data_IF_827219174823
#
_entry.id   IF_827219174823
#
_cell.length_a   1.000
_cell.length_b   1.000
_cell.length_c   1.000
_cell.angle_alpha   90.00
_cell.angle_beta   90.00
_cell.angle_gamma   90.00
#
_symmetry.space_group_name_H-M   'P 1'
#
loop_
_entity.id
_entity.type
_entity.pdbx_description
1 polymer ?
#
# COMPACT_ATOMS: atom_id res chain seq x y z
N UNK A 1 7.13 1.14 35.77
CA UNK A 1 7.58 1.47 34.72
C UNK A 1 6.90 0.82 33.72
N UNK A 2 6.25 1.34 32.68
CA UNK A 2 5.58 0.87 32.13
C UNK A 2 6.42 0.13 30.78
N UNK A 3 6.13 -1.34 30.88
CA UNK A 3 7.14 -2.12 29.75
C UNK A 3 6.25 -1.39 28.31
N UNK A 4 7.14 -0.57 27.09
CA UNK A 4 6.54 -0.41 26.23
C UNK A 4 6.85 -1.57 25.54
N UNK A 5 6.30 -2.51 25.27
CA UNK A 5 6.27 -3.73 24.85
C UNK A 5 6.63 -3.58 23.21
N UNK A 6 7.86 -3.98 22.06
CA UNK A 6 7.70 -3.37 21.00
C UNK A 6 6.70 -3.91 20.39
N UNK A 7 6.03 -2.91 19.98
CA UNK A 7 4.84 -3.81 18.84
C UNK A 7 5.55 -4.12 17.24
N UNK A 8 5.99 -5.06 17.15
CA UNK A 8 6.26 -5.76 15.50
C UNK A 8 5.08 -5.06 15.15
N UNK A 9 5.24 -4.35 13.75
CA UNK A 9 3.99 -3.88 13.08
C UNK A 9 3.81 -4.93 12.03
N UNK A 10 2.90 -5.46 11.37
CA UNK A 10 2.34 -6.18 10.52
C UNK A 10 2.44 -5.53 9.17
N UNK A 11 2.55 -6.18 8.26
CA UNK A 11 2.79 -5.62 6.63
C UNK A 11 1.90 -4.41 6.72
N UNK A 12 0.74 -4.78 6.86
CA UNK A 12 -0.75 -4.16 6.35
C UNK A 12 -0.73 -2.98 7.15
N UNK A 13 0.10 -2.92 8.84
CA UNK A 13 0.51 -1.74 9.38
C UNK A 13 1.02 -0.77 8.58
N UNK A 14 2.47 -1.77 8.46
CA UNK A 14 3.34 -0.72 8.05
C UNK A 14 3.03 0.09 6.79
N UNK A 15 2.28 -0.99 5.62
CA UNK A 15 1.51 0.10 4.32
C UNK A 15 0.84 0.90 4.76
N UNK A 16 -0.05 0.99 5.73
CA UNK A 16 -1.13 2.42 6.18
C UNK A 16 -0.23 3.10 6.66
N UNK A 17 0.73 3.44 7.40
CA UNK A 17 1.41 4.25 8.20
C UNK A 17 2.47 4.96 7.06
N UNK A 18 2.50 4.04 6.25
CA UNK A 18 3.62 4.66 4.83
C UNK A 18 2.67 5.90 4.44
N UNK A 19 1.53 5.00 3.87
CA UNK A 19 0.21 5.82 3.00
C UNK A 19 0.08 6.87 3.73
N UNK A 20 0.01 6.80 4.96
CA UNK A 20 -0.78 8.03 6.04
C UNK A 20 0.91 8.89 5.81
N UNK A 21 1.91 8.48 6.27
CA UNK A 21 3.08 9.49 6.51
C UNK A 21 2.90 10.32 5.17
N UNK A 22 3.16 9.87 3.84
CA UNK A 22 3.43 10.37 2.48
C UNK A 22 2.19 11.26 2.44
N UNK A 23 1.22 10.91 2.52
CA UNK A 23 0.21 11.98 2.91
C UNK A 23 0.25 12.86 3.90
N UNK A 24 1.01 13.24 4.50
CA UNK A 24 1.38 14.35 5.83
C UNK A 24 2.44 15.14 5.23
N UNK A 25 3.22 14.30 4.62
CA UNK A 25 4.67 14.60 4.21
C UNK A 25 3.87 15.48 2.90
N UNK A 26 3.53 15.22 1.97
CA UNK A 26 2.46 16.10 1.14
C UNK A 26 2.21 16.86 0.97
N UNK A 27 1.61 17.40 2.26
CA UNK A 27 1.17 18.54 3.15
C UNK A 27 1.88 19.67 3.46
N UNK A 28 3.06 19.33 3.39
CA UNK A 28 4.16 20.06 4.18
C UNK A 28 4.53 19.73 5.63
N UNK A 29 3.97 18.60 6.03
CA UNK A 29 4.42 18.37 7.42
C UNK A 29 6.26 18.02 7.63
N UNK A 30 6.63 18.34 8.47
CA UNK A 30 7.83 18.15 9.10
C UNK A 30 8.11 16.21 9.50
N UNK A 31 8.72 15.60 9.02
CA UNK A 31 9.27 14.52 9.14
C UNK A 31 9.51 13.82 10.75
N UNK A 32 9.65 14.56 11.42
CA UNK A 32 9.72 14.35 12.84
C UNK A 32 8.18 14.79 12.96
N UNK A 33 7.00 15.10 13.16
CA UNK A 33 5.81 15.27 13.12
C UNK A 33 4.88 14.46 12.93
N UNK A 34 5.51 13.96 11.28
CA UNK A 34 4.68 12.77 10.79
C UNK A 34 5.34 11.56 12.08
N UNK A 35 6.39 11.03 12.41
CA UNK A 35 6.90 10.04 13.01
C UNK A 35 5.91 10.34 14.30
N UNK A 36 6.14 11.55 15.02
CA UNK A 36 5.39 11.47 16.37
C UNK A 36 3.64 11.19 16.19
N UNK A 37 3.77 11.49 15.09
CA UNK A 37 1.98 11.18 14.88
C UNK A 37 1.59 9.35 14.55
N UNK A 38 2.20 9.11 13.90
CA UNK A 38 2.83 7.67 13.71
C UNK A 38 2.87 6.85 14.82
N UNK A 39 3.01 7.50 15.94
CA UNK A 39 3.91 6.75 16.45
C UNK A 39 4.69 6.10 16.81
N UNK A 40 5.88 6.14 15.92
CA UNK A 40 6.75 5.12 15.37
C UNK A 40 8.07 6.03 15.21
N UNK A 41 9.44 5.53 15.65
CA UNK A 41 10.81 6.37 15.31
C UNK A 41 11.31 6.66 14.01
N UNK A 42 11.85 7.79 13.51
CA UNK A 42 12.30 8.03 12.34
C UNK A 42 13.06 6.99 11.63
N UNK A 43 14.14 6.48 12.63
CA UNK A 43 14.55 5.79 12.16
C UNK A 43 13.78 4.09 11.59
N UNK A 44 12.63 3.94 12.02
CA UNK A 44 11.44 2.74 11.47
C UNK A 44 11.09 3.21 10.40
N UNK A 45 10.92 4.50 10.20
CA UNK A 45 10.25 5.24 9.39
C UNK A 45 11.49 5.04 7.78
N UNK A 46 12.32 5.52 8.12
CA UNK A 46 13.46 5.39 7.05
C UNK A 46 13.72 3.79 6.39
N UNK A 47 13.70 2.82 7.74
CA UNK A 47 13.86 1.21 7.09
C UNK A 47 12.72 0.82 6.33
N UNK A 48 11.35 1.62 6.59
CA UNK A 48 10.44 1.03 5.71
C UNK A 48 10.18 1.97 4.26
N UNK A 49 10.52 3.11 4.43
CA UNK A 49 10.56 3.66 2.97
C UNK A 49 11.76 2.88 2.49
N UNK A 50 13.05 3.09 2.71
CA UNK A 50 14.37 2.28 2.13
C UNK A 50 13.74 0.89 1.06
N UNK A 51 13.12 0.15 2.56
CA UNK A 51 12.42 -1.40 1.54
C UNK A 51 11.46 -1.19 0.78
N UNK A 52 10.76 -0.55 1.25
CA UNK A 52 9.17 -0.03 -0.27
C UNK A 52 10.35 0.11 -1.45
N UNK A 53 11.32 1.19 -1.57
CA UNK A 53 11.26 1.70 -2.27
C UNK A 53 12.72 0.53 -3.07
N UNK A 54 13.37 -0.09 -2.33
CA UNK A 54 14.06 -1.19 -3.13
C UNK A 54 13.06 -2.67 -3.30
N UNK A 55 11.87 -2.74 -3.27
CA UNK A 55 10.98 -3.67 -3.56
C UNK A 55 10.46 -2.40 -5.06
N UNK A 56 10.12 -1.82 -5.21
CA UNK A 56 9.48 -1.16 -6.41
C UNK A 56 11.05 -1.51 -7.54
N UNK A 57 12.44 -0.66 -6.89
CA UNK A 57 13.51 -1.27 -8.17
C UNK A 57 13.40 -2.32 -8.48
N UNK A 58 13.28 -3.49 -7.35
CA UNK A 58 13.34 -4.81 -8.05
C UNK A 58 12.29 -5.26 -8.83
N UNK A 59 11.15 -4.59 -9.10
CA UNK A 59 10.12 -4.78 -9.14
C UNK A 59 9.99 -4.07 -10.66
N UNK A 60 11.00 -3.10 -11.41
CA UNK A 60 11.06 -2.56 -12.29
C UNK A 60 12.74 -2.99 -13.23
N UNK A 61 13.03 -4.28 -12.56
CA UNK A 61 14.11 -5.06 -12.71
C UNK A 61 15.46 -4.66 -12.99
N UNK A 62 15.97 -3.61 -12.08
CA UNK A 62 17.35 -3.84 -11.34
C UNK A 62 17.79 -5.22 -10.90
N UNK A 63 18.93 -4.98 -10.35
CA UNK A 63 19.74 -6.12 -10.07
C UNK A 63 19.95 -5.88 -8.49
N UNK A 64 19.74 -7.01 -7.79
CA UNK A 64 20.05 -6.66 -6.03
C UNK A 64 21.09 -5.98 -5.65
N UNK A 65 22.32 -6.53 -6.05
CA UNK A 65 23.43 -5.65 -5.96
C UNK A 65 23.21 -3.84 -6.13
N UNK A 66 22.64 -3.48 -7.28
CA UNK A 66 22.51 -2.36 -7.44
C UNK A 66 21.50 -1.62 -6.69
N UNK A 67 20.48 -2.14 -6.06
CA UNK A 67 19.78 -1.36 -5.34
C UNK A 67 19.99 -1.17 -3.75
N UNK A 68 20.44 -2.60 -3.65
CA UNK A 68 21.70 -1.92 -2.22
C UNK A 68 22.56 -1.39 -2.19
N UNK A 69 23.34 -0.81 -3.21
CA UNK A 69 24.41 0.06 -3.44
C UNK A 69 23.31 1.71 -3.54
N UNK A 70 22.20 1.68 -4.32
CA UNK A 70 21.02 3.28 -4.38
C UNK A 70 20.94 3.13 -2.96
N UNK A 71 20.46 2.36 -2.02
CA UNK A 71 19.75 2.70 -0.67
C UNK A 71 20.90 2.52 0.31
N UNK A 72 22.68 2.40 0.06
CA UNK A 72 23.62 2.02 0.99
C UNK A 72 23.95 1.41 1.84
N UNK A 73 23.01 0.31 1.66
CA UNK A 73 22.65 -1.07 2.51
C UNK A 73 23.68 -2.29 1.81
N UNK A 74 24.23 -2.83 2.91
CA UNK A 74 24.94 -4.50 2.77
C UNK A 74 23.40 -5.35 2.22
N UNK A 75 23.81 -6.23 1.14
CA UNK A 75 22.97 -7.59 0.26
C UNK A 75 22.25 -8.04 2.01
N UNK A 76 23.02 -8.48 3.13
CA UNK A 76 22.65 -8.97 4.03
C UNK A 76 21.93 -8.31 4.77
N UNK A 77 21.83 -7.02 4.88
CA UNK A 77 20.59 -6.06 5.61
C UNK A 77 19.43 -5.87 4.61
N UNK A 78 19.39 -6.28 3.24
CA UNK A 78 18.63 -6.29 2.42
C UNK A 78 17.88 -7.74 2.80
N UNK A 79 18.39 -8.84 3.05
CA UNK A 79 18.04 -10.31 3.48
C UNK A 79 17.45 -10.46 4.32
N UNK A 80 17.37 -9.76 5.54
CA UNK A 80 17.06 -9.24 7.09
C UNK A 80 15.79 -8.17 6.90
N UNK A 81 15.62 -8.02 5.98
CA UNK A 81 14.41 -6.63 5.82
C UNK A 81 13.67 -7.39 5.00
N UNK A 82 14.01 -8.15 4.34
CA UNK A 82 12.85 -9.16 3.32
C UNK A 82 12.25 -9.96 4.38
N UNK A 83 13.22 -11.02 4.92
CA UNK A 83 12.41 -11.79 6.05
C UNK A 83 11.78 -10.84 7.49
N UNK A 84 11.90 -9.35 7.57
CA UNK A 84 10.93 -8.94 8.65
C UNK A 84 9.76 -8.39 7.41
N UNK A 85 9.92 -7.62 6.47
CA UNK A 85 9.16 -6.61 6.03
C UNK A 85 8.34 -7.42 4.66
N UNK A 86 9.09 -8.36 4.24
CA UNK A 86 8.60 -9.33 2.60
C UNK A 86 7.28 -9.67 2.50
N UNK A 87 6.09 -9.71 3.55
CA UNK A 87 4.31 -9.71 3.25
C UNK A 87 4.33 -8.53 2.90
N UNK A 88 4.69 -6.97 2.94
CA UNK A 88 4.19 -5.99 2.06
C UNK A 88 3.79 -6.31 0.61
N UNK A 89 4.77 -7.34 -0.21
CA UNK A 89 4.61 -7.32 -1.45
C UNK A 89 3.51 -8.36 -1.81
N UNK A 90 3.15 -8.97 -0.64
CA UNK A 90 2.26 -9.86 -0.83
C UNK A 90 0.64 -9.42 -0.64
N UNK A 91 0.81 -8.16 0.12
CA UNK A 91 -0.47 -7.86 0.68
C UNK A 91 -0.82 -6.72 -0.61
N UNK A 92 -0.09 -6.09 -1.30
CA UNK A 92 -0.35 -5.26 -2.75
C UNK A 92 -0.97 -6.36 -3.11
N UNK A 93 -0.55 -7.52 -3.79
CA UNK A 93 -0.94 -8.32 -4.74
C UNK A 93 -2.03 -8.77 -4.04
N UNK A 94 -2.58 -8.88 -2.68
CA UNK A 94 -3.92 -9.26 -2.08
C UNK A 94 -4.99 -8.41 -2.25
N UNK A 95 -4.55 -6.99 -2.18
CA UNK A 95 -5.21 -5.96 -2.23
C UNK A 95 -6.16 -5.29 -3.52
N UNK A 96 -4.74 -5.52 -4.50
CA UNK A 96 -5.40 -5.39 -5.92
C UNK A 96 -6.30 -6.37 -6.31
N UNK A 97 -6.13 -7.46 -5.96
CA UNK A 97 -7.38 -8.69 -6.19
C UNK A 97 -8.56 -8.86 -5.69
N UNK A 98 -8.70 -7.94 -4.33
CA UNK A 98 -9.83 -7.59 -3.68
C UNK A 98 -10.55 -6.53 -4.43
N UNK A 99 -9.52 -5.07 -4.98
CA UNK A 99 -9.84 -4.29 -5.51
C UNK A 99 -10.79 -4.74 -6.77
N UNK A 100 -9.77 -5.91 -7.68
CA UNK A 100 -10.17 -6.17 -9.04
C UNK A 100 -11.88 -7.08 -9.00
N UNK A 101 -11.53 -7.83 -7.62
CA UNK A 101 -13.20 -8.33 -7.95
C UNK A 101 -14.08 -8.00 -7.08
N UNK A 102 -13.99 -6.42 -6.25
CA UNK A 102 -15.00 -5.62 -6.23
C UNK A 102 -15.23 -4.56 -7.43
N UNK A 103 -14.56 -3.90 -8.17
CA UNK A 103 -14.46 -3.20 -9.34
C UNK A 103 -15.37 -4.61 -10.20
N UNK A 104 -15.07 -5.66 -10.55
CA UNK A 104 -15.87 -6.56 -11.35
C UNK A 104 -17.34 -6.64 -10.67
N UNK A 105 -17.87 -7.01 -9.26
CA UNK A 105 -19.30 -6.78 -8.44
C UNK A 105 -19.88 -5.09 -8.75
N UNK A 106 -19.31 -4.29 -8.88
CA UNK A 106 -19.93 -2.90 -8.93
C UNK A 106 -20.01 -2.48 -10.17
N UNK A 107 -19.26 -3.11 -11.65
CA UNK A 107 -19.92 -3.31 -12.76
C UNK A 107 -20.94 -4.38 -13.07
N UNK A 108 -21.39 -5.34 -12.63
CA UNK A 108 -22.36 -5.98 -12.83
C UNK A 108 -23.57 -5.13 -12.30
N UNK A 109 -23.69 -4.34 -10.83
CA UNK A 109 -24.63 -3.97 -10.31
C UNK A 109 -25.01 -2.64 -10.96
N UNK A 110 -24.26 -1.90 -11.78
CA UNK A 110 -24.16 -0.71 -12.91
C UNK A 110 -25.00 -1.55 -14.03
N UNK A 111 -24.23 -2.34 -14.65
CA UNK A 111 -25.13 -3.09 -15.90
C UNK A 111 -26.65 -3.28 -15.22
N UNK A 112 -26.86 -3.87 -14.68
CA UNK A 112 -28.17 -4.46 -14.19
C UNK A 112 -28.93 -3.31 -14.25
N UNK A 113 -28.60 -2.48 -12.90
CA UNK A 113 -29.76 -1.21 -13.31
C UNK A 113 -29.23 -0.41 -14.72
N UNK A 114 -28.74 -0.50 -15.32
CA UNK A 114 -28.95 -0.15 -16.88
C UNK A 114 -29.78 -0.44 -18.11
N UNK A 115 -29.83 -1.51 -17.76
CA UNK A 115 -30.78 -2.70 -17.91
C UNK A 115 -32.09 -2.52 -17.68
N UNK A 116 -32.25 -1.94 -16.32
CA UNK A 116 -33.54 -1.85 -15.98
C UNK A 116 -34.04 -0.38 -16.37
N UNK A 117 -33.32 0.32 -15.72
CA UNK A 117 -33.57 1.58 -16.64
C UNK A 117 -34.08 1.78 -17.99
N UNK A 118 -33.35 1.29 -18.74
CA UNK A 118 -33.68 1.25 -19.96
C UNK A 118 -35.06 0.84 -20.91
N UNK A 119 -35.30 -0.63 -19.83
CA UNK A 119 -36.85 -1.32 -20.11
C UNK A 119 -38.02 0.00 -19.06
N UNK A 120 -37.54 0.71 -17.83
CA UNK A 120 -38.50 1.51 -17.52
C UNK A 120 -38.55 2.87 -18.85
N UNK A 121 -37.54 3.06 -19.55
CA UNK A 121 -37.80 4.07 -20.06
C UNK A 121 -38.59 3.41 -21.83
N UNK A 122 -38.53 2.21 -21.88
CA UNK A 122 -39.06 1.83 -23.16
C UNK A 122 -40.58 1.96 -23.10
N UNK A 123 -40.74 1.38 -21.83
CA UNK A 123 -41.90 1.55 -21.00
C UNK A 123 -43.01 2.65 -21.13
N UNK A 124 -42.09 3.84 -20.54
CA UNK A 124 -42.62 4.94 -20.56
C UNK A 124 -42.67 5.85 -22.03
N UNK A 125 -41.88 5.12 -22.82
CA UNK A 125 -41.95 5.46 -23.80
C UNK A 125 -43.32 4.84 -24.73
N UNK A 126 -43.89 4.14 -24.76
CA UNK A 126 -45.11 3.77 -25.03
C UNK A 126 -45.03 2.48 -26.12
N UNK A 127 -43.47 1.93 -26.37
CA UNK A 127 -43.23 1.30 -27.60
C UNK A 127 -43.68 -0.13 -27.12
N UNK A 128 -44.83 -0.61 -27.61
CA UNK A 128 -45.29 -1.82 -27.52
C UNK A 128 -46.24 -2.33 -28.56
#
# INVERSE_FOLDING_TARGET
MASHKRRRHTPDQIIRKLAEGNKLLGTGQELAEVCRHLEVAESTWHRWVAHAEGNKLLGTGQELAEVCRHLEVAESTWHRWVAQYGGMKANDAKRLKELEAENARLKRMVANQALDIDMLKEIQAGNF
#
